data_IF_015541630246
#
_entry.id   IF_015541630246
#
_cell.length_a   1.000
_cell.length_b   1.000
_cell.length_c   1.000
_cell.angle_alpha   90.00
_cell.angle_beta   90.00
_cell.angle_gamma   90.00
#
_symmetry.space_group_name_H-M   'P 1'
#
loop_
_entity.id
_entity.type
_entity.pdbx_description
1 polymer ?
#
# COMPACT_ATOMS: atom_id res chain seq x y z
N UNK A 1 14.45 -8.15 -9.48
CA UNK A 1 13.35 -8.00 -10.53
C UNK A 1 11.50 -7.94 -9.64
N UNK A 2 11.32 -7.97 -8.80
CA UNK A 2 10.28 -8.03 -7.56
C UNK A 2 9.69 -6.62 -8.37
N UNK A 3 10.09 -5.63 -8.83
CA UNK A 3 9.56 -4.04 -8.77
C UNK A 3 9.16 -3.81 -10.53
N UNK A 4 9.55 -4.78 -11.32
CA UNK A 4 8.69 -4.82 -12.44
C UNK A 4 7.02 -4.66 -12.91
N UNK A 5 7.06 -3.93 -13.84
CA UNK A 5 5.17 -3.95 -14.24
C UNK A 5 4.95 -5.89 -14.24
N UNK A 6 4.28 -6.61 -14.06
CA UNK A 6 3.52 -7.29 -14.19
C UNK A 6 3.83 -8.38 -15.69
N UNK A 7 4.29 -7.64 -16.68
CA UNK A 7 3.64 -7.76 -18.21
C UNK A 7 5.23 -8.56 -18.57
N UNK A 8 6.35 -8.21 -17.27
CA UNK A 8 7.74 -8.98 -17.21
C UNK A 8 7.46 -9.75 -15.88
N UNK A 9 6.49 -10.57 -15.70
CA UNK A 9 6.20 -11.63 -14.46
C UNK A 9 6.15 -12.82 -15.40
N UNK A 10 7.03 -14.26 -15.01
CA UNK A 10 7.22 -15.00 -15.61
C UNK A 10 5.75 -15.60 -15.60
N UNK A 11 5.34 -15.87 -16.72
CA UNK A 11 3.46 -16.60 -17.36
C UNK A 11 4.21 -18.49 -17.04
N UNK A 12 3.42 -19.08 -15.93
CA UNK A 12 3.60 -20.10 -16.96
C UNK A 12 1.75 -20.87 -16.89
N UNK A 13 1.68 -21.67 -18.02
CA UNK A 13 0.54 -21.96 -18.52
C UNK A 13 -0.58 -22.53 -17.20
N UNK A 14 -0.09 -23.19 -16.63
CA UNK A 14 -0.24 -24.05 -15.51
C UNK A 14 -0.52 -23.11 -13.83
N UNK A 15 0.55 -22.37 -13.69
CA UNK A 15 0.73 -21.60 -12.66
C UNK A 15 0.70 -20.06 -12.81
N UNK A 16 -0.47 -19.57 -12.56
CA UNK A 16 -0.64 -17.74 -12.72
C UNK A 16 -0.13 -17.67 -11.29
N UNK A 17 0.55 -16.24 -11.25
CA UNK A 17 1.25 -15.93 -9.76
C UNK A 17 -0.20 -15.33 -9.12
N UNK A 18 -0.03 -15.77 -7.94
CA UNK A 18 -1.27 -15.37 -6.78
C UNK A 18 -1.62 -13.89 -7.11
N UNK A 19 -0.86 -12.98 -7.14
CA UNK A 19 -1.22 -11.59 -7.16
C UNK A 19 -1.98 -11.46 -8.53
N UNK A 20 -1.47 -11.57 -9.50
CA UNK A 20 -2.06 -11.65 -10.72
C UNK A 20 -3.48 -12.24 -11.05
N UNK A 21 -3.41 -13.17 -10.30
CA UNK A 21 -4.85 -13.74 -10.49
C UNK A 21 -6.28 -13.46 -9.27
N UNK A 22 -5.16 -12.44 -8.13
CA UNK A 22 -6.15 -11.74 -7.69
C UNK A 22 -6.55 -10.70 -8.35
N UNK A 23 -5.91 -9.88 -9.27
CA UNK A 23 -6.34 -8.65 -9.82
C UNK A 23 -7.01 -8.95 -11.33
N UNK A 24 -7.49 -10.47 -11.80
CA UNK A 24 -8.08 -11.14 -12.83
C UNK A 24 -7.35 -10.91 -13.94
N UNK A 25 -5.99 -10.98 -13.90
CA UNK A 25 -5.49 -11.43 -14.91
C UNK A 25 -6.08 -12.44 -15.89
N UNK A 26 -5.71 -12.40 -17.48
CA UNK A 26 -6.80 -13.47 -18.11
C UNK A 26 -5.70 -14.74 -17.81
N UNK A 27 -6.45 -15.84 -18.12
CA UNK A 27 -5.29 -16.80 -18.51
C UNK A 27 -4.44 -17.25 -19.46
N UNK A 28 -4.60 -16.77 -20.15
CA UNK A 28 -3.94 -16.59 -21.63
C UNK A 28 -4.02 -18.08 -22.75
N UNK A 29 -5.37 -18.82 -22.11
CA UNK A 29 -5.44 -19.87 -22.69
C UNK A 29 -6.59 -19.40 -24.34
N UNK A 30 -7.24 -18.27 -24.04
CA UNK A 30 -7.96 -17.97 -24.70
C UNK A 30 -8.00 -16.18 -24.73
N UNK A 31 -8.49 -15.67 -25.70
CA UNK A 31 -8.87 -14.62 -26.31
C UNK A 31 -9.58 -13.92 -25.44
N UNK A 32 -9.14 -12.54 -24.72
CA UNK A 32 -10.22 -12.38 -23.57
C UNK A 32 -10.23 -10.64 -24.44
N UNK A 33 -11.53 -10.85 -24.95
CA UNK A 33 -11.98 -9.15 -25.28
C UNK A 33 -11.97 -7.80 -24.36
N UNK A 34 -12.63 -8.39 -22.87
CA UNK A 34 -12.19 -7.63 -22.20
C UNK A 34 -12.22 -8.62 -20.80
N UNK A 35 -11.10 -7.31 -19.73
CA UNK A 35 -11.10 -8.31 -18.81
C UNK A 35 -12.22 -7.92 -17.23
N UNK A 36 -12.44 -9.26 -16.72
CA UNK A 36 -13.67 -8.88 -15.88
C UNK A 36 -13.16 -8.10 -14.97
N UNK A 37 -13.74 -7.38 -14.06
CA UNK A 37 -13.48 -6.55 -13.00
C UNK A 37 -14.06 -6.73 -12.26
N UNK A 38 -13.29 -7.50 -10.97
CA UNK A 38 -13.81 -7.83 -10.07
C UNK A 38 -13.63 -6.88 -8.80
N UNK A 39 -14.28 -6.95 -7.75
CA UNK A 39 -13.85 -6.32 -6.13
C UNK A 39 -13.83 -7.55 -5.29
N UNK A 40 -12.80 -8.28 -5.25
CA UNK A 40 -12.88 -9.46 -3.69
C UNK A 40 -12.56 -8.99 -2.62
N UNK A 41 -12.36 -9.33 -1.61
CA UNK A 41 -11.99 -9.68 -0.36
C UNK A 41 -10.66 -9.99 -0.40
N UNK A 42 -10.14 -10.52 -1.40
CA UNK A 42 -9.17 -11.85 -1.59
C UNK A 42 -7.77 -10.56 -2.23
N UNK A 43 -8.54 -9.20 -3.35
CA UNK A 43 -7.63 -8.62 -3.50
C UNK A 43 -7.45 -7.64 -2.31
N UNK A 44 -7.82 -7.36 -1.65
CA UNK A 44 -7.33 -6.52 -0.20
C UNK A 44 -6.72 -7.07 0.66
N UNK A 45 -7.30 -8.14 0.88
CA UNK A 45 -5.58 -9.39 1.73
C UNK A 45 -4.64 -9.47 0.97
N UNK A 46 -4.15 -9.63 -0.41
CA UNK A 46 -3.41 -9.53 -1.31
C UNK A 46 -2.51 -8.27 -0.95
N UNK A 47 -3.13 -7.18 -0.67
CA UNK A 47 -2.82 -5.87 -0.70
C UNK A 47 -2.34 -5.66 0.58
N UNK A 48 -2.56 -5.73 1.51
CA UNK A 48 -2.47 -6.01 2.89
C UNK A 48 -1.53 -6.62 3.64
N UNK A 49 -1.28 -8.01 2.99
CA UNK A 49 -0.33 -9.09 3.22
C UNK A 49 1.04 -9.26 2.37
N UNK A 50 0.64 -9.09 1.38
CA UNK A 50 1.75 -9.61 0.05
C UNK A 50 3.14 -8.46 0.64
N UNK A 51 4.68 -9.52 0.39
CA UNK A 51 5.15 -8.42 1.15
C UNK A 51 5.86 -7.43 0.28
N UNK A 52 5.45 -7.48 -1.09
CA UNK A 52 5.73 -6.59 -1.81
C UNK A 52 5.32 -5.40 -1.86
N UNK A 53 3.66 -5.54 -1.78
CA UNK A 53 2.78 -4.62 -1.56
C UNK A 53 2.85 -3.64 -0.48
N UNK A 54 3.07 -4.58 0.95
CA UNK A 54 3.87 -4.06 2.59
C UNK A 54 5.00 -2.58 2.16
N UNK A 55 6.15 -3.60 1.17
CA UNK A 55 7.54 -3.05 1.38
C UNK A 55 7.16 -1.40 0.30
N UNK A 56 6.04 -1.40 -0.70
CA UNK A 56 5.79 -0.57 -1.66
C UNK A 56 4.96 0.81 -0.90
N UNK A 57 3.89 0.41 0.46
CA UNK A 57 3.39 1.19 1.33
C UNK A 57 4.28 1.79 2.08
N UNK A 58 5.28 0.84 2.92
CA UNK A 58 6.84 1.35 3.65
C UNK A 58 7.39 2.66 2.80
N UNK A 59 7.96 2.38 1.44
CA UNK A 59 8.58 3.24 0.87
C UNK A 59 7.46 4.70 0.67
N UNK A 60 5.96 4.25 0.45
CA UNK A 60 5.22 5.14 0.41
C UNK A 60 5.44 6.17 1.33
N UNK A 61 5.17 5.36 2.80
CA UNK A 61 5.10 5.86 3.75
C UNK A 61 6.58 6.86 4.22
N UNK A 62 7.97 6.84 3.66
CA UNK A 62 8.93 7.28 3.71
C UNK A 62 8.94 8.56 2.69
N UNK A 63 7.93 8.51 1.72
CA UNK A 63 7.93 9.60 1.20
C UNK A 63 7.02 10.94 1.52
N UNK A 64 5.88 10.19 1.86
CA UNK A 64 4.90 11.39 2.89
C UNK A 64 5.49 11.53 4.02
N UNK A 65 6.42 11.17 4.80
CA UNK A 65 7.21 12.12 5.68
C UNK A 65 8.11 13.05 5.18
N UNK A 66 8.71 12.47 4.30
CA UNK A 66 9.58 13.65 3.35
C UNK A 66 9.49 14.66 2.88
N UNK A 67 7.90 14.18 1.71
CA UNK A 67 7.79 15.29 1.32
C UNK A 67 5.83 15.64 1.12
N UNK A 68 5.62 15.25 2.29
CA UNK A 68 4.51 15.77 2.30
C UNK A 68 4.17 16.86 3.18
N UNK A 69 5.14 17.72 3.89
CA UNK A 69 5.19 18.30 5.10
C UNK A 69 5.32 18.32 6.48
N UNK A 70 5.12 19.59 7.49
CA UNK A 70 5.57 19.15 8.58
C UNK A 70 4.38 18.82 9.65
N UNK A 71 3.22 19.03 8.82
CA UNK A 71 1.76 18.60 9.63
C UNK A 71 1.28 17.24 9.57
N UNK A 72 0.83 16.42 10.13
CA UNK A 72 0.27 14.76 9.62
C UNK A 72 -0.80 15.15 9.03
N UNK A 73 -1.60 16.46 8.84
CA UNK A 73 -2.89 16.77 8.26
C UNK A 73 -2.16 17.02 6.28
N UNK A 74 -1.14 17.99 6.48
CA UNK A 74 -0.49 18.22 4.88
C UNK A 74 0.42 16.83 4.07
N UNK A 75 0.91 15.92 5.36
CA UNK A 75 1.11 15.05 4.63
C UNK A 75 -0.37 13.63 4.18
N UNK A 76 -1.14 13.73 4.96
CA UNK A 76 -2.38 13.20 4.58
C UNK A 76 -3.25 13.57 2.85
N UNK A 77 -3.37 14.78 3.06
CA UNK A 77 -3.61 15.86 1.77
C UNK A 77 -2.36 15.27 0.49
N UNK A 78 -1.08 15.32 1.07
CA UNK A 78 0.26 15.09 -0.07
C UNK A 78 -0.70 13.69 -0.33
N UNK A 79 -0.59 12.36 0.49
CA UNK A 79 -1.02 11.35 -0.02
C UNK A 79 -2.18 10.80 -0.61
N UNK A 80 -3.13 11.45 -0.44
CA UNK A 80 -4.59 11.87 -1.59
C UNK A 80 -4.24 12.35 -2.67
N UNK A 81 -3.11 13.64 -2.83
CA UNK A 81 -3.23 14.03 -4.39
C UNK A 81 -2.32 13.00 -5.35
N UNK A 82 -1.32 11.86 -4.60
CA UNK A 82 -0.07 11.25 -4.79
C UNK A 82 -0.60 9.52 -5.41
N UNK A 83 -2.00 9.70 -4.80
CA UNK A 83 -2.39 8.50 -4.89
C UNK A 83 -4.33 8.49 -5.53
N UNK A 84 -5.02 9.30 -5.28
CA UNK A 84 -5.96 9.54 -6.01
C UNK A 84 -6.28 10.74 -7.09
N UNK A 85 -5.33 11.78 -6.62
CA UNK A 85 -5.27 12.99 -7.69
C UNK A 85 -6.61 13.72 -7.45
N UNK A 86 -7.16 13.48 -6.07
CA UNK A 86 -8.18 14.46 -5.42
C UNK A 86 -7.57 15.03 -4.12
N UNK A 87 -8.24 16.27 -3.86
CA UNK A 87 -8.19 16.28 -2.15
C UNK A 87 -8.62 15.18 -1.37
N UNK A 88 -8.02 15.25 -0.42
CA UNK A 88 -8.91 14.56 0.88
C UNK A 88 -9.66 15.34 1.37
N UNK A 89 -10.87 14.65 1.89
CA UNK A 89 -12.14 15.02 2.71
C UNK A 89 -12.22 15.42 3.64
N UNK A 90 -12.88 16.53 4.48
CA UNK A 90 -12.01 16.77 5.74
C UNK A 90 -12.75 15.81 6.74
N UNK A 91 -13.91 14.79 6.59
CA UNK A 91 -14.14 13.23 7.23
C UNK A 91 -12.48 12.18 7.13
N UNK A 92 -12.24 12.08 5.82
CA UNK A 92 -11.49 11.09 5.69
C UNK A 92 -10.03 11.78 6.43
N UNK A 93 -10.06 12.76 6.67
CA UNK A 93 -8.75 13.27 7.17
C UNK A 93 -8.74 13.11 8.73
N UNK A 94 -10.16 13.36 9.62
CA UNK A 94 -10.07 13.25 10.55
C UNK A 94 -9.77 11.91 10.72
N UNK A 95 -10.89 10.54 9.87
CA UNK A 95 -10.99 9.49 10.42
C UNK A 95 -9.22 8.92 10.11
N UNK A 96 -8.16 9.72 9.20
CA UNK A 96 -6.81 8.72 8.79
C UNK A 96 -6.13 9.34 10.06
N UNK A 97 -6.65 10.93 10.42
CA UNK A 97 -5.53 11.25 11.85
C UNK A 97 -5.91 10.48 12.59
N UNK A 98 -6.97 10.08 13.37
CA UNK A 98 -6.95 9.22 14.67
C UNK A 98 -6.64 8.12 14.55
N UNK A 99 -6.98 7.76 13.29
CA UNK A 99 -5.96 5.86 13.05
C UNK A 99 -4.73 5.95 13.04
N UNK A 100 -4.30 7.20 12.63
CA UNK A 100 -2.11 7.82 12.86
C UNK A 100 -2.29 7.90 14.55
N UNK A 101 -2.62 8.25 15.18
CA UNK A 101 -2.17 8.55 16.59
C UNK A 101 -2.31 7.24 16.84
N UNK A 102 -3.01 6.53 16.76
CA UNK A 102 -3.59 4.82 17.65
C UNK A 102 -2.65 4.17 17.18
N UNK A 103 -2.10 4.38 15.69
CA UNK A 103 -0.97 3.24 15.24
C UNK A 103 0.81 3.96 16.04
N UNK A 104 0.51 5.38 16.01
CA UNK A 104 1.92 5.74 16.80
C UNK A 104 1.87 5.64 18.03
N UNK A 105 0.48 5.80 18.68
CA UNK A 105 0.71 5.08 20.30
C UNK A 105 1.31 3.92 20.40
N UNK A 106 0.09 2.66 19.55
CA UNK A 106 0.85 1.00 19.53
C UNK A 106 2.24 0.74 19.12
N UNK A 107 2.82 1.72 18.10
CA UNK A 107 4.29 0.94 17.60
C UNK A 107 5.22 1.60 18.85
N UNK A 108 4.86 2.91 19.26
CA UNK A 108 5.29 3.18 20.77
C UNK A 108 5.83 2.31 21.74
N UNK A 109 4.67 1.63 22.06
CA UNK A 109 4.26 1.14 22.65
C UNK A 109 5.19 -0.84 22.70
N UNK A 110 5.07 -1.01 21.14
CA UNK A 110 4.74 -2.74 20.78
C UNK A 110 5.93 -2.17 20.10
N UNK A 111 7.54 -2.53 20.60
CA UNK A 111 8.69 -2.40 19.41
C UNK A 111 9.11 -3.64 18.58
N UNK A 112 8.30 -4.46 18.65
CA UNK A 112 8.67 -6.03 18.65
C UNK A 112 7.54 -5.86 16.72
N UNK A 113 6.46 -5.59 17.02
CA UNK A 113 5.46 -5.65 16.03
C UNK A 113 5.74 -4.15 15.35
N UNK A 114 6.67 -2.95 15.29
CA UNK A 114 7.28 -2.14 14.69
C UNK A 114 8.34 -2.80 13.74
N UNK A 115 9.39 -3.82 14.60
CA UNK A 115 10.40 -3.97 13.85
C UNK A 115 10.40 -4.91 12.89
N UNK A 116 9.08 -6.03 12.94
CA UNK A 116 8.59 -7.06 12.42
C UNK A 116 8.21 -6.38 11.03
N UNK A 117 7.48 -4.85 11.55
CA UNK A 117 7.05 -4.22 9.54
C UNK A 117 7.96 -3.86 9.36
N UNK A 118 9.01 -3.28 9.95
CA UNK A 118 10.09 -2.64 9.09
C UNK A 118 10.80 -3.38 8.11
N UNK A 119 10.84 -4.87 8.59
CA UNK A 119 11.99 -5.91 7.90
C UNK A 119 11.00 -6.64 6.62
N UNK A 120 9.71 -6.29 6.62
CA UNK A 120 8.93 -6.94 5.56
C UNK A 120 9.82 -6.24 4.41
N UNK A 121 10.22 -7.57 3.21
CA UNK A 121 10.63 -7.06 1.55
C UNK A 121 11.92 -6.99 1.38
N UNK A 122 12.37 -6.50 0.68
CA UNK A 122 13.95 -6.85 0.24
C UNK A 122 14.57 -4.96 0.32
N UNK A 123 13.89 -4.05 0.25
CA UNK A 123 14.69 -2.77 0.49
C UNK A 123 14.29 -2.73 2.18
N UNK A 124 15.78 -2.47 2.93
CA UNK A 124 16.22 -1.82 4.08
C UNK A 124 14.75 -0.49 4.59
N UNK A 125 14.55 -0.43 5.66
CA UNK A 125 13.82 0.19 5.64
C UNK A 125 15.08 1.74 6.02
N UNK A 126 14.53 2.85 5.73
CA UNK A 126 15.50 4.23 5.91
C UNK A 126 15.86 4.25 7.15
N UNK A 127 17.15 4.67 7.85
CA UNK A 127 17.67 4.68 9.00
C UNK A 127 17.73 6.23 9.39
N UNK A 128 17.42 6.95 8.23
CA UNK A 128 17.28 8.74 8.99
C UNK A 128 15.78 8.79 9.31
N UNK A 129 14.81 8.10 9.44
CA UNK A 129 13.28 8.68 9.97
C UNK A 129 13.43 7.50 11.10
N UNK A 130 11.93 8.13 11.67
CA UNK A 130 11.66 7.52 13.20
C UNK A 130 11.01 5.98 13.00
N UNK A 131 11.43 4.76 13.58
CA UNK A 131 11.45 4.10 13.01
C UNK A 131 9.70 3.91 13.65
N UNK A 132 8.92 4.26 14.54
CA UNK A 132 7.62 4.30 15.26
C UNK A 132 6.83 5.44 14.58
N UNK A 133 7.44 6.48 14.05
CA UNK A 133 6.79 7.22 13.13
C UNK A 133 6.47 6.54 11.26
N UNK A 134 7.55 6.17 10.99
CA UNK A 134 7.13 5.20 9.82
C UNK A 134 6.04 3.59 9.50
N UNK A 135 6.57 3.29 11.19
CA UNK A 135 5.66 1.94 10.75
C UNK A 135 4.07 2.50 10.94
N UNK A 136 3.82 3.73 11.30
CA UNK A 136 2.37 3.91 11.76
C UNK A 136 1.80 4.65 10.42
N UNK A 137 2.62 5.64 9.60
CA UNK A 137 2.88 5.63 8.18
C UNK A 137 2.50 4.90 7.12
N UNK A 138 3.02 3.98 7.30
CA UNK A 138 2.90 2.45 6.44
C UNK A 138 1.87 2.21 7.07
N UNK A 139 1.46 1.93 7.89
CA UNK A 139 -0.02 1.42 8.23
C UNK A 139 -1.17 2.27 7.65
N UNK A 140 -0.75 3.87 7.65
CA UNK A 140 -1.82 4.67 6.83
C UNK A 140 -1.85 4.50 5.21
N UNK A 141 -0.63 4.04 4.71
CA UNK A 141 -0.19 4.03 3.31
C UNK A 141 -1.04 2.91 3.07
N UNK A 142 -1.19 2.04 3.68
CA UNK A 142 -1.60 0.06 3.04
C UNK A 142 -3.12 0.35 3.26
N UNK A 143 -3.94 1.50 4.18
CA UNK A 143 -5.17 1.56 3.94
C UNK A 143 -5.12 2.46 2.82
N UNK A 144 -4.59 3.54 2.63
CA UNK A 144 -4.93 4.47 1.49
C UNK A 144 -4.81 3.49 -0.04
N UNK A 145 -3.68 2.79 -0.40
CA UNK A 145 -3.46 2.06 -1.13
C UNK A 145 -4.42 0.77 -1.72
N UNK A 146 -5.44 0.40 -0.28
CA UNK A 146 -6.36 -0.63 -0.24
C UNK A 146 -8.04 0.37 -0.63
N UNK A 147 -7.83 1.35 -1.04
CA UNK A 147 -9.13 1.64 -1.00
C UNK A 147 -9.55 1.53 -2.55
N UNK A 148 -10.88 1.42 -3.30
CA UNK A 148 -11.68 1.25 -3.78
C UNK A 148 -10.91 2.46 -5.29
N UNK A 149 -11.36 3.01 -4.86
CA UNK A 149 -10.55 4.09 -5.76
C UNK A 149 -9.03 4.16 -6.49
N UNK A 150 -8.24 3.68 -5.67
CA UNK A 150 -6.65 3.30 -5.94
C UNK A 150 -6.94 2.09 -6.99
N UNK A 151 -7.41 1.36 -6.21
CA UNK A 151 -7.88 -0.08 -7.11
C UNK A 151 -8.34 0.03 -8.39
N UNK A 152 -9.58 0.53 -8.45
CA UNK A 152 -10.08 0.82 -9.51
C UNK A 152 -10.43 2.34 -10.22
N UNK A 153 -9.75 2.27 -11.28
CA UNK A 153 -9.17 3.87 -11.70
C UNK A 153 -10.66 3.92 -12.81
N UNK A 154 -11.32 4.93 -12.67
CA UNK A 154 -12.64 4.97 -13.32
C UNK A 154 -12.01 6.20 -14.13
#
# INVERSE_FOLDING_TARGET
NLYRRGIYTHWQRMFLHPSLLAFDAPSREECTVERPRSNTPQQALVLLNDPTYVEAARVFAARMIREGGKTSSQRLAWSYLQVLSRKIEPFEEKLLGSLLEKHLASYRANMADRDSLSKVGMKAAPADLDAAELAAYTSIARVILNLHETITRQ
#
